data_IF_176844092128
#
_entry.id   IF_176844092128
#
_cell.length_a   1.000
_cell.length_b   1.000
_cell.length_c   1.000
_cell.angle_alpha   90.00
_cell.angle_beta   90.00
_cell.angle_gamma   90.00
#
_symmetry.space_group_name_H-M   'P 1'
#
loop_
_entity.id
_entity.type
_entity.pdbx_description
1 polymer ?
#
# COMPACT_ATOMS: atom_id res chain seq x y z
N UNK A 1 6.09 -18.65 14.55
CA UNK A 1 7.14 -18.50 14.18
C UNK A 1 6.58 -17.81 13.04
N UNK A 2 6.22 -18.23 11.92
CA UNK A 2 5.37 -17.82 10.49
C UNK A 2 5.06 -16.57 10.80
N UNK A 3 3.92 -16.18 11.62
CA UNK A 3 3.69 -14.68 11.62
C UNK A 3 4.70 -13.73 12.03
N UNK A 4 5.82 -13.78 13.12
CA UNK A 4 7.20 -13.04 12.94
C UNK A 4 8.24 -12.90 11.94
N UNK A 5 8.40 -14.13 10.60
CA UNK A 5 8.70 -13.83 9.65
C UNK A 5 7.76 -13.09 9.00
N UNK A 6 6.88 -13.19 8.76
CA UNK A 6 5.66 -12.49 7.66
C UNK A 6 6.04 -10.58 8.17
N UNK A 7 6.03 -10.53 9.07
CA UNK A 7 5.89 -9.02 9.94
C UNK A 7 7.68 -8.32 9.19
N UNK A 8 8.31 -8.83 9.53
CA UNK A 8 10.15 -8.98 9.61
C UNK A 8 10.36 -8.81 7.65
N UNK A 9 9.47 -9.59 7.16
CA UNK A 9 9.62 -9.12 5.84
C UNK A 9 8.61 -8.67 5.13
N UNK A 10 7.63 -8.17 5.62
CA UNK A 10 6.79 -6.86 5.55
C UNK A 10 7.74 -5.34 5.82
N UNK A 11 8.38 -5.49 7.23
CA UNK A 11 9.22 -4.38 7.18
C UNK A 11 10.23 -4.04 6.51
N UNK A 12 11.11 -5.29 6.10
CA UNK A 12 12.15 -5.41 4.90
C UNK A 12 11.76 -4.55 3.78
N UNK A 13 10.38 -4.97 3.26
CA UNK A 13 9.90 -4.85 2.15
C UNK A 13 9.52 -3.49 1.73
N UNK A 14 9.04 -2.95 3.09
CA UNK A 14 8.69 -1.45 3.13
C UNK A 14 9.95 -0.34 3.01
N UNK A 15 11.00 -1.16 3.95
CA UNK A 15 11.94 0.15 3.54
C UNK A 15 12.54 0.03 2.30
N UNK A 16 12.70 -1.44 1.71
CA UNK A 16 13.17 -1.24 0.25
C UNK A 16 12.53 -0.74 -0.78
N UNK A 17 10.89 -0.45 -0.49
CA UNK A 17 10.33 0.24 -1.22
C UNK A 17 10.86 1.99 -1.21
N UNK A 18 10.70 2.70 0.32
CA UNK A 18 11.03 3.64 0.99
C UNK A 18 12.26 4.19 0.05
N UNK A 19 13.47 3.09 -0.07
CA UNK A 19 14.25 3.81 -0.49
C UNK A 19 14.62 3.90 -2.40
N UNK A 20 13.80 2.75 -2.94
CA UNK A 20 13.62 3.30 -3.75
C UNK A 20 12.68 4.14 -4.52
N UNK A 21 11.80 4.59 -3.59
CA UNK A 21 10.87 5.58 -4.46
C UNK A 21 11.44 6.71 -3.70
N UNK A 22 12.34 6.94 -2.72
CA UNK A 22 12.56 8.23 -2.02
C UNK A 22 13.67 9.54 -3.32
N UNK A 23 13.45 9.26 -4.79
CA UNK A 23 14.00 9.78 -5.33
C UNK A 23 12.69 10.51 -6.49
N UNK A 24 11.67 9.78 -6.21
CA UNK A 24 10.47 10.36 -7.04
C UNK A 24 9.97 11.71 -6.19
N UNK A 25 10.32 12.45 -7.88
CA UNK A 25 9.45 13.91 -7.33
C UNK A 25 8.40 14.44 -8.28
N UNK A 26 7.22 14.64 -7.85
CA UNK A 26 6.67 14.26 -6.62
C UNK A 26 6.35 12.91 -5.90
N UNK A 27 6.43 12.88 -4.90
CA UNK A 27 6.46 11.90 -3.72
C UNK A 27 5.02 10.69 -4.35
N UNK A 28 5.49 9.41 -4.60
CA UNK A 28 4.79 8.27 -4.83
C UNK A 28 3.24 8.39 -4.31
N UNK A 29 3.36 8.66 -3.14
CA UNK A 29 1.11 8.26 -2.31
C UNK A 29 0.78 9.42 -3.45
N UNK A 30 1.11 10.78 -4.02
CA UNK A 30 0.75 11.77 -4.85
C UNK A 30 -0.43 11.04 -5.90
N UNK A 31 0.69 10.56 -6.83
CA UNK A 31 0.44 10.06 -7.75
C UNK A 31 -0.57 8.71 -6.91
N UNK A 32 -0.87 7.60 -6.18
CA UNK A 32 -2.15 6.93 -5.71
C UNK A 32 -2.88 7.31 -5.47
N UNK A 33 -2.78 8.59 -4.42
CA UNK A 33 -4.30 9.29 -4.46
C UNK A 33 -4.85 10.47 -5.09
N UNK A 34 -4.35 10.05 -6.83
CA UNK A 34 -5.00 10.84 -8.19
C UNK A 34 -6.20 10.12 -8.10
N UNK A 35 -7.04 10.70 -8.59
CA UNK A 35 -8.97 10.42 -8.68
C UNK A 35 -9.01 10.25 -10.12
N UNK A 36 -8.19 10.89 -11.10
CA UNK A 36 -8.17 10.94 -12.39
C UNK A 36 -7.20 11.06 -13.16
N UNK A 37 -7.40 10.56 -14.85
CA UNK A 37 -6.64 10.59 -15.70
C UNK A 37 -5.93 11.26 -15.60
N UNK A 38 -5.85 12.87 -15.83
CA UNK A 38 -5.33 13.76 -15.89
C UNK A 38 -4.00 14.01 -15.17
N UNK A 39 -4.84 14.05 -13.70
CA UNK A 39 -4.03 14.04 -12.33
C UNK A 39 -2.84 13.37 -12.32
N UNK A 40 -3.19 11.97 -12.77
CA UNK A 40 -1.87 10.67 -12.90
C UNK A 40 -1.19 10.88 -14.03
N UNK A 41 -1.25 11.39 -15.15
CA UNK A 41 -0.48 11.22 -16.58
C UNK A 41 -0.17 12.80 -16.54
N UNK A 42 -0.06 13.69 -15.96
CA UNK A 42 0.82 14.89 -15.24
C UNK A 42 1.76 14.39 -14.51
N UNK A 43 1.48 13.72 -12.97
CA UNK A 43 2.44 12.98 -12.33
C UNK A 43 3.21 12.10 -12.67
N UNK A 44 2.80 11.42 -13.32
CA UNK A 44 3.92 10.21 -13.88
C UNK A 44 4.52 10.43 -15.31
N UNK A 45 3.73 11.79 -15.92
CA UNK A 45 4.73 12.61 -16.67
C UNK A 45 6.23 13.14 -16.05
N UNK A 46 5.69 14.07 -15.29
CA UNK A 46 7.14 14.53 -14.53
C UNK A 46 8.03 13.70 -13.94
N UNK A 47 8.15 12.22 -13.83
CA UNK A 47 8.56 11.56 -13.26
C UNK A 47 9.37 10.61 -14.83
N UNK A 48 8.67 10.91 -15.55
CA UNK A 48 9.47 10.37 -17.05
C UNK A 48 10.55 11.66 -17.90
N UNK A 49 10.02 12.92 -17.26
CA UNK A 49 11.00 14.25 -17.72
C UNK A 49 12.13 13.71 -17.22
N UNK A 50 11.98 13.69 -15.95
CA UNK A 50 13.10 13.37 -14.61
C UNK A 50 13.84 11.82 -15.17
N UNK A 51 13.40 10.57 -15.93
CA UNK A 51 14.39 9.54 -16.26
C UNK A 51 13.99 9.05 -14.73
N UNK A 52 13.04 9.15 -14.11
CA UNK A 52 12.44 8.09 -12.19
C UNK A 52 11.83 7.38 -13.00
N UNK A 53 10.98 7.50 -14.14
CA UNK A 53 9.89 6.66 -14.18
C UNK A 53 9.88 5.09 -14.01
N UNK A 54 10.78 4.84 -14.01
CA UNK A 54 11.29 3.23 -14.21
C UNK A 54 10.78 2.53 -12.80
N UNK A 55 11.32 3.21 -11.12
CA UNK A 55 11.19 3.50 -10.59
C UNK A 55 10.11 2.81 -9.80
N UNK A 56 8.73 3.57 -10.49
CA UNK A 56 7.17 3.44 -10.13
C UNK A 56 6.93 1.67 -10.95
N UNK A 57 7.67 1.59 -11.85
CA UNK A 57 7.19 0.24 -12.71
C UNK A 57 8.27 -0.74 -11.87
N UNK A 58 9.38 -0.84 -11.32
CA UNK A 58 10.16 -1.27 -9.93
C UNK A 58 9.56 -1.38 -9.24
N UNK A 59 8.50 -0.71 -8.33
CA UNK A 59 7.97 -0.19 -6.55
C UNK A 59 7.07 -1.97 -6.78
N UNK A 60 6.31 -2.19 -7.98
CA UNK A 60 5.29 -3.27 -7.44
C UNK A 60 5.70 -4.71 -7.42
N UNK A 61 7.36 -4.76 -8.26
CA UNK A 61 7.79 -6.23 -7.80
C UNK A 61 8.33 -6.13 -6.13
N UNK A 62 8.25 -4.92 -5.59
CA UNK A 62 8.44 -5.22 -4.25
C UNK A 62 7.04 -5.31 -3.35
N UNK A 63 6.00 -4.26 -4.20
CA UNK A 63 4.83 -4.08 -3.45
C UNK A 63 3.47 -5.60 -3.38
N UNK A 64 4.07 -6.30 -4.82
CA UNK A 64 3.02 -7.21 -4.55
C UNK A 64 3.76 -8.65 -3.36
N UNK A 65 4.62 -8.52 -3.13
CA UNK A 65 5.19 -9.40 -2.01
C UNK A 65 5.25 -8.62 -0.69
N UNK A 66 5.45 -7.18 -0.53
CA UNK A 66 4.77 -6.97 0.89
C UNK A 66 3.70 -6.79 1.04
N UNK A 67 2.36 -6.57 0.29
CA UNK A 67 1.36 -6.91 0.56
C UNK A 67 0.71 -7.76 0.81
N UNK A 68 1.49 -9.36 0.26
CA UNK A 68 1.31 -10.10 0.39
C UNK A 68 1.37 -10.71 2.31
N UNK A 69 2.75 -10.39 2.30
CA UNK A 69 3.47 -10.50 3.70
C UNK A 69 2.33 -9.72 4.66
N UNK A 70 2.13 -8.19 5.01
CA UNK A 70 1.38 -8.28 6.04
C UNK A 70 -0.09 -8.54 5.41
N UNK A 71 -0.39 -8.95 4.80
CA UNK A 71 -2.09 -9.41 4.38
C UNK A 71 -2.35 -10.55 5.23
N UNK A 72 -0.83 -11.94 5.19
CA UNK A 72 -1.19 -12.88 5.75
C UNK A 72 -0.75 -12.46 7.22
N UNK A 73 0.26 -11.58 7.77
CA UNK A 73 0.13 -11.26 9.35
C UNK A 73 -0.90 -10.85 9.65
N UNK A 74 -1.85 -10.32 8.74
CA UNK A 74 -2.93 -9.81 9.83
C UNK A 74 -4.26 -10.97 9.24
N UNK A 75 -3.91 -11.76 8.78
CA UNK A 75 -4.67 -13.22 8.64
C UNK A 75 -4.49 -13.92 10.00
N UNK A 76 -3.33 -14.29 10.22
CA UNK A 76 -2.52 -14.84 11.29
C UNK A 76 -2.68 -14.34 12.92
N UNK A 77 -2.99 -13.04 12.44
CA UNK A 77 -2.80 -11.67 13.78
C UNK A 77 -5.10 -11.69 14.20
N UNK A 78 -5.37 -12.65 13.27
CA UNK A 78 -7.05 -12.06 13.46
C UNK A 78 -7.57 -13.06 14.83
N UNK A 79 -6.89 -14.32 15.11
CA UNK A 79 -7.46 -15.29 16.29
C UNK A 79 -6.62 -14.15 17.17
N UNK A 80 -5.88 -13.66 17.27
CA UNK A 80 -5.78 -12.84 18.75
C UNK A 80 -6.07 -11.55 18.73
N UNK A 81 -6.37 -10.56 17.40
CA UNK A 81 -6.88 -9.63 17.58
C UNK A 81 -7.71 -9.38 16.14
N UNK A 82 -8.99 -9.82 15.98
CA UNK A 82 -9.58 -9.94 15.28
C UNK A 82 -9.88 -8.56 14.04
N UNK A 83 -10.28 -7.59 14.62
CA UNK A 83 -10.21 -6.17 13.95
C UNK A 83 -9.25 -5.97 13.65
N UNK A 84 -8.22 -5.21 14.38
CA UNK A 84 -6.96 -5.28 13.82
C UNK A 84 -6.44 -6.14 12.38
N UNK A 85 -6.51 -7.42 12.58
CA UNK A 85 -6.31 -8.40 11.44
C UNK A 85 -6.60 -8.79 10.37
N UNK A 86 -8.09 -8.34 10.36
CA UNK A 86 -8.74 -8.12 9.34
C UNK A 86 -8.79 -6.67 8.73
N UNK A 87 -8.69 -5.69 9.30
CA UNK A 87 -8.22 -4.42 8.63
C UNK A 87 -7.10 -4.47 7.79
N UNK A 88 -6.12 -4.81 8.39
CA UNK A 88 -5.03 -5.19 7.71
C UNK A 88 -5.28 -5.88 6.33
N UNK A 89 -5.94 -6.99 6.63
CA UNK A 89 -6.44 -8.22 5.07
C UNK A 89 -6.94 -6.98 4.25
N UNK A 90 -7.96 -6.54 4.79
CA UNK A 90 -8.87 -5.59 4.12
C UNK A 90 -7.79 -4.38 3.49
N UNK A 91 -7.04 -3.69 3.38
CA UNK A 91 -6.04 -2.82 3.25
C UNK A 91 -5.08 -3.89 1.83
N UNK A 92 -4.57 -5.34 2.13
CA UNK A 92 -3.73 -5.65 1.38
C UNK A 92 -4.78 -5.85 0.15
N UNK A 93 -5.99 -6.49 0.24
CA UNK A 93 -7.07 -6.45 -0.70
C UNK A 93 -7.04 -5.07 -1.39
N UNK A 94 -6.95 -3.57 -1.01
CA UNK A 94 -7.20 -2.57 -1.78
C UNK A 94 -6.09 -2.23 -1.98
N UNK A 95 -4.53 -2.39 -1.69
CA UNK A 95 -3.38 -2.66 -2.16
C UNK A 95 -3.74 -2.77 -3.45
N UNK A 96 -3.94 -4.16 -3.63
CA UNK A 96 -3.78 -5.15 -4.32
C UNK A 96 -4.68 -4.72 -5.82
N UNK A 97 -5.77 -4.62 -5.68
CA UNK A 97 -6.55 -3.75 -6.48
C UNK A 97 -5.78 -2.51 -7.15
N UNK A 98 -4.98 -1.54 -6.38
CA UNK A 98 -4.72 -0.27 -6.85
C UNK A 98 -3.44 -0.70 -7.39
N UNK A 99 -2.89 -1.63 -7.60
CA UNK A 99 -1.39 -2.07 -7.88
C UNK A 99 -2.28 -2.56 -9.09
N UNK A 100 -2.81 -3.06 -9.54
CA UNK A 100 -3.72 -4.09 -10.55
C UNK A 100 -4.21 -2.85 -11.69
N UNK A 101 -4.82 -1.79 -11.08
CA UNK A 101 -5.48 -0.96 -11.71
C UNK A 101 -3.99 -0.07 -12.09
N UNK A 102 -2.91 0.47 -11.83
CA UNK A 102 -1.61 1.18 -11.44
C UNK A 102 -1.05 0.40 -12.80
N UNK A 103 -0.59 -0.86 -12.74
CA UNK A 103 0.00 -1.59 -13.81
C UNK A 103 -1.13 -1.68 -15.52
N UNK A 104 -2.32 -1.58 -14.69
CA UNK A 104 -3.26 -1.69 -16.21
C UNK A 104 -2.81 -0.22 -17.01
N UNK A 105 -3.06 0.81 -16.26
CA UNK A 105 -2.69 2.49 -16.73
C UNK A 105 -0.87 2.71 -17.52
N UNK A 106 -0.23 1.73 -17.05
CA UNK A 106 1.01 2.05 -17.47
C UNK A 106 0.84 0.77 -18.84
N UNK A 107 -0.01 -0.07 -18.75
CA UNK A 107 0.17 -0.88 -20.29
C UNK A 107 -0.69 -0.49 -21.26
N UNK A 108 -1.73 0.57 -20.86
CA UNK A 108 -2.70 0.78 -21.80
C UNK A 108 -3.44 2.03 -21.48
N UNK A 109 -2.64 3.02 -21.52
CA UNK A 109 -3.01 4.53 -21.15
C UNK A 109 -3.72 4.93 -21.98
N UNK A 110 -4.02 5.00 -23.00
CA UNK A 110 -4.77 5.33 -23.78
C UNK A 110 -6.79 4.96 -23.88
N UNK A 111 -6.31 3.44 -23.22
CA UNK A 111 -7.40 2.59 -23.67
C UNK A 111 -8.44 2.83 -22.03
N UNK A 112 -7.41 2.85 -20.97
CA UNK A 112 -7.78 2.83 -19.74
C UNK A 112 -9.33 3.71 -19.34
N UNK A 113 -10.32 3.27 -19.14
CA UNK A 113 -11.58 4.06 -18.57
C UNK A 113 -11.15 5.06 -17.79
N UNK A 114 -11.91 6.57 -17.71
CA UNK A 114 -11.42 7.80 -16.90
C UNK A 114 -11.72 7.03 -15.07
N UNK A 115 -13.15 6.48 -15.34
CA UNK A 115 -13.52 5.81 -14.01
C UNK A 115 -12.59 4.75 -13.43
N UNK A 116 -11.53 3.72 -13.88
CA UNK A 116 -11.11 3.10 -13.23
C UNK A 116 -9.90 4.13 -12.41
N UNK A 117 -9.70 5.30 -12.80
CA UNK A 117 -8.62 5.88 -12.22
C UNK A 117 -8.84 6.80 -10.70
N UNK A 118 -10.41 7.18 -10.69
CA UNK A 118 -11.20 6.97 -9.91
C UNK A 118 -11.19 5.99 -8.92
N UNK A 119 -11.58 4.52 -9.13
CA UNK A 119 -11.29 3.73 -8.67
C UNK A 119 -9.86 3.25 -7.40
N UNK A 120 -8.81 3.11 -8.49
CA UNK A 120 -7.51 3.42 -7.92
C UNK A 120 -7.51 4.28 -6.81
N UNK A 121 -7.55 5.69 -7.01
CA UNK A 121 -7.47 6.67 -6.11
C UNK A 121 -8.15 6.42 -4.64
N UNK A 122 -9.56 5.80 -4.97
CA UNK A 122 -10.50 5.43 -3.94
C UNK A 122 -9.51 4.33 -3.07
N UNK A 123 -9.22 2.91 -3.45
CA UNK A 123 -8.73 2.29 -3.33
C UNK A 123 -7.57 1.99 -2.33
N UNK A 124 -6.46 3.00 -3.13
CA UNK A 124 -5.47 3.86 -2.62
C UNK A 124 -5.31 4.49 -0.88
N UNK A 125 -6.67 5.40 -0.95
CA UNK A 125 -7.19 6.16 0.74
C UNK A 125 -7.72 4.87 1.31
N UNK A 126 -8.38 4.13 0.61
CA UNK A 126 -8.86 3.13 1.52
C UNK A 126 -7.96 2.01 2.35
N UNK A 127 -6.90 1.59 1.63
CA UNK A 127 -5.68 0.81 2.06
C UNK A 127 -5.37 1.75 3.42
N UNK A 128 -4.75 3.02 3.45
CA UNK A 128 -4.26 3.64 3.89
C UNK A 128 -4.77 3.91 5.21
N UNK A 129 -6.10 4.52 5.36
CA UNK A 129 -6.87 4.58 6.44
C UNK A 129 -7.28 3.18 6.93
N UNK A 130 -7.36 1.52 6.45
CA UNK A 130 -7.60 0.68 7.54
C UNK A 130 -6.34 0.43 7.29
N UNK A 131 -5.02 0.51 7.24
CA UNK A 131 -3.72 0.34 8.31
C UNK A 131 -3.61 1.34 8.93
N UNK A 132 -3.77 2.38 9.29
CA UNK A 132 -3.91 3.32 10.27
C UNK A 132 -4.60 3.07 11.26
N UNK A 133 -5.96 2.58 11.14
CA UNK A 133 -7.04 2.06 12.22
C UNK A 133 -6.13 1.09 12.51
N UNK A 134 -6.15 -0.05 12.11
CA UNK A 134 -5.25 -1.46 12.09
C UNK A 134 -4.30 -0.74 12.94
N UNK A 135 -3.36 0.17 12.72
CA UNK A 135 -1.92 0.46 13.74
C UNK A 135 -2.59 1.24 15.28
N UNK A 136 -3.58 2.35 15.16
CA UNK A 136 -4.04 2.84 16.21
C UNK A 136 -5.06 1.41 17.20
N UNK A 137 -5.75 0.67 16.64
CA UNK A 137 -6.42 -0.66 17.56
C UNK A 137 -5.04 -1.55 18.63
N UNK A 138 -3.97 -1.57 17.44
CA UNK A 138 -2.64 -2.37 17.91
C UNK A 138 -2.56 -1.65 19.06
N UNK A 139 -2.22 -0.33 18.71
CA UNK A 139 -1.33 0.03 20.09
C UNK A 139 -2.29 0.93 21.19
N UNK A 140 -3.41 0.87 20.78
CA UNK A 140 -4.50 1.30 22.57
C UNK A 140 -5.03 -0.52 22.53
N UNK A 141 -4.81 -1.31 22.83
CA UNK A 141 -4.53 -2.66 23.04
C UNK A 141 -3.42 -3.12 24.05
N UNK A 142 -2.39 -2.41 22.87
CA UNK A 142 -0.78 -3.20 23.88
C UNK A 142 -0.86 -2.16 24.77
N UNK A 143 -1.06 -0.85 24.87
CA UNK A 143 -1.08 -0.31 26.06
C UNK A 143 -2.15 -0.66 27.14
N UNK A 144 -3.52 -1.59 26.73
CA UNK A 144 -4.60 -1.70 27.87
C UNK A 144 -3.76 -3.06 28.56
N UNK A 145 -2.85 -3.27 27.68
CA UNK A 145 -2.53 -4.87 28.49
C UNK A 145 -1.54 -4.52 29.79
N UNK A 146 -0.28 -3.98 28.87
CA UNK A 146 0.33 -3.07 30.33
C UNK A 146 0.17 -2.39 31.51
N UNK A 147 -1.09 -1.60 31.67
CA UNK A 147 -1.78 -1.00 32.43
C UNK A 147 -2.56 -2.01 32.96
N UNK A 148 -2.89 -3.41 32.43
CA UNK A 148 -3.30 -4.02 33.81
C UNK A 148 -2.11 -5.29 34.38
N UNK A 149 -0.96 -5.55 33.99
CA UNK A 149 -0.48 -6.04 34.14
C UNK A 149 0.67 -5.63 35.59
N UNK A 150 0.17 -4.13 35.82
CA UNK A 150 0.93 -3.61 37.08
C UNK A 150 -0.03 -3.20 37.98
#
# INVERSE_FOLDING_TARGET
MIMKVSVWLAAGLFVAMLVLTAPLAPALPMLQLTFNREAFAALYGEWVAQGEAWRFTQHFWLDVPFLLAYGWAGWCWRQRQPLAGLLLVGAALADGLEDGLHLSFLRWPESAPAELYLVAGWAAMVKFKLWAVAVAVALVRSWRRRQRDV
#
